data_IF_578721457827
#
_entry.id   IF_578721457827
#
_cell.length_a   1.000
_cell.length_b   1.000
_cell.length_c   1.000
_cell.angle_alpha   90.00
_cell.angle_beta   90.00
_cell.angle_gamma   90.00
#
_symmetry.space_group_name_H-M   'P 1'
#
loop_
_entity.id
_entity.type
_entity.pdbx_description
1 polymer ?
#
# COMPACT_ATOMS: atom_id res chain seq x y z
N UNK A 1 9.80 -9.28 -23.44
CA UNK A 1 9.30 -10.78 -23.21
C UNK A 1 9.59 -11.22 -21.61
N UNK A 2 9.68 -9.89 -20.55
CA UNK A 2 9.59 -10.53 -18.81
C UNK A 2 8.49 -10.37 -18.48
N UNK A 3 7.40 -9.76 -19.22
CA UNK A 3 5.86 -9.45 -18.51
C UNK A 3 5.34 -10.84 -18.01
N UNK A 4 5.41 -11.51 -19.28
CA UNK A 4 4.87 -13.20 -18.95
C UNK A 4 4.62 -14.10 -17.71
N UNK A 5 5.68 -13.87 -17.16
CA UNK A 5 6.35 -15.04 -16.32
C UNK A 5 6.00 -14.68 -14.56
N UNK A 6 5.82 -12.94 -14.62
CA UNK A 6 5.43 -12.30 -13.36
C UNK A 6 4.14 -12.79 -12.85
N UNK A 7 2.80 -12.86 -13.69
CA UNK A 7 1.85 -12.89 -13.30
C UNK A 7 1.99 -14.29 -13.07
N UNK A 8 1.66 -14.88 -12.03
CA UNK A 8 1.13 -16.06 -11.24
C UNK A 8 -0.44 -16.04 -11.73
N UNK A 9 -0.02 -17.45 -12.81
CA UNK A 9 -1.24 -17.73 -13.40
C UNK A 9 -2.37 -17.89 -12.45
N UNK A 10 -2.86 -17.22 -11.36
CA UNK A 10 -3.68 -17.26 -10.63
C UNK A 10 -4.74 -15.84 -10.98
N UNK A 11 -5.39 -16.78 -12.02
CA UNK A 11 -6.67 -15.82 -12.48
C UNK A 11 -8.61 -16.05 -12.27
N UNK A 12 -8.66 -15.44 -11.30
CA UNK A 12 -9.67 -15.56 -10.63
C UNK A 12 -11.19 -15.19 -11.82
N UNK A 13 -11.47 -16.15 -12.74
CA UNK A 13 -12.47 -16.19 -13.42
C UNK A 13 -12.10 -15.07 -14.71
N UNK A 14 -10.64 -15.23 -14.98
CA UNK A 14 -10.00 -14.61 -15.67
C UNK A 14 -9.55 -13.35 -15.14
N UNK A 15 -9.70 -12.84 -14.41
CA UNK A 15 -9.15 -11.60 -13.74
C UNK A 15 -7.81 -11.56 -13.09
N UNK A 16 -6.68 -10.94 -12.96
CA UNK A 16 -5.79 -11.39 -11.96
C UNK A 16 -6.06 -10.81 -10.72
N UNK A 17 -5.62 -12.23 -9.94
CA UNK A 17 -5.89 -11.40 -7.96
C UNK A 17 -5.33 -10.24 -7.48
N UNK A 18 -4.68 -9.43 -8.33
CA UNK A 18 -4.15 -8.01 -8.10
C UNK A 18 -5.24 -6.68 -8.20
N UNK A 19 -5.78 -7.28 -9.58
CA UNK A 19 -7.10 -6.90 -10.02
C UNK A 19 -7.85 -6.58 -8.90
N UNK A 20 -8.72 -7.62 -8.80
CA UNK A 20 -9.60 -8.09 -8.15
C UNK A 20 -9.48 -7.38 -6.82
N UNK A 21 -8.34 -7.37 -5.96
CA UNK A 21 -7.86 -6.68 -4.92
C UNK A 21 -8.06 -5.24 -4.74
N UNK A 22 -7.17 -4.64 -5.84
CA UNK A 22 -7.25 -3.35 -5.97
C UNK A 22 -9.09 -2.98 -6.22
N UNK A 23 -9.46 -3.30 -6.93
CA UNK A 23 -11.06 -3.11 -7.19
C UNK A 23 -11.82 -2.69 -5.62
N UNK A 24 -11.73 -4.22 -5.09
CA UNK A 24 -12.27 -4.40 -3.94
C UNK A 24 -11.75 -3.44 -2.69
N UNK A 25 -10.65 -2.56 -2.54
CA UNK A 25 -10.00 -1.38 -1.74
C UNK A 25 -10.45 -0.40 -2.43
N UNK A 26 -10.65 -0.29 -3.63
CA UNK A 26 -11.05 1.27 -4.31
C UNK A 26 -12.27 1.60 -4.66
N UNK A 27 -13.77 0.26 -4.52
CA UNK A 27 -14.91 0.27 -3.84
C UNK A 27 -15.36 0.42 -2.37
N UNK A 28 -14.48 -0.28 -1.47
CA UNK A 28 -14.60 0.12 -0.16
C UNK A 28 -14.71 1.53 0.48
N UNK A 29 -13.38 1.79 -0.32
CA UNK A 29 -13.14 3.65 0.28
C UNK A 29 -14.08 4.54 -0.43
N UNK A 30 -14.22 3.82 -1.35
CA UNK A 30 -15.24 5.02 -1.80
C UNK A 30 -16.54 4.72 -1.67
N UNK A 31 -17.50 3.85 -1.16
CA UNK A 31 -18.50 3.48 -0.89
C UNK A 31 -18.96 3.86 0.25
N UNK A 32 -17.58 3.81 1.62
CA UNK A 32 -17.80 4.34 2.67
C UNK A 32 -17.97 5.62 2.78
N UNK A 33 -16.58 6.59 2.19
CA UNK A 33 -16.46 7.63 1.76
C UNK A 33 -18.17 8.39 1.19
N UNK A 34 -19.03 7.80 0.45
CA UNK A 34 -20.22 8.28 0.42
C UNK A 34 -20.82 8.20 1.36
N UNK A 35 -21.15 6.96 2.24
CA UNK A 35 -22.09 7.05 3.27
C UNK A 35 -21.56 7.44 4.38
N UNK A 36 -20.57 8.57 4.36
CA UNK A 36 -20.07 9.53 5.33
C UNK A 36 -20.34 8.85 6.71
N UNK A 37 -19.81 7.83 6.87
CA UNK A 37 -19.54 7.27 8.22
C UNK A 37 -18.25 6.70 8.59
N UNK A 38 -17.97 6.80 10.30
CA UNK A 38 -16.00 6.68 9.83
C UNK A 38 -15.93 5.02 9.71
N UNK A 39 -14.63 4.83 9.05
CA UNK A 39 -14.33 3.62 8.51
C UNK A 39 -12.65 3.03 8.71
N UNK A 40 -12.42 2.40 9.28
CA UNK A 40 -11.27 1.02 9.39
C UNK A 40 -11.07 0.07 8.02
N UNK A 41 -9.67 0.55 7.68
CA UNK A 41 -9.43 -0.50 6.51
C UNK A 41 -8.14 -0.59 6.74
N UNK A 42 -8.19 -1.86 6.80
CA UNK A 42 -6.68 -3.08 6.66
C UNK A 42 -6.14 -3.57 5.82
N UNK A 43 -5.61 -3.97 4.65
CA UNK A 43 -5.31 -4.46 3.79
C UNK A 43 -3.44 -5.04 3.42
N UNK A 44 -3.57 -5.92 2.82
CA UNK A 44 -2.12 -6.51 3.28
C UNK A 44 -2.11 -7.29 1.50
N UNK A 45 -0.64 -6.88 1.04
CA UNK A 45 -0.62 -7.38 -0.81
C UNK A 45 0.57 -8.47 -0.42
N UNK A 46 -0.04 -9.66 -0.80
CA UNK A 46 1.02 -10.72 -0.36
C UNK A 46 1.97 -11.03 -1.68
N UNK A 47 0.48 -11.98 -2.41
CA UNK A 47 1.75 -12.34 -3.46
C UNK A 47 2.28 -12.07 -4.85
N UNK A 48 2.59 -10.94 -5.13
CA UNK A 48 3.08 -10.48 -6.39
C UNK A 48 4.41 -9.79 -5.38
N UNK A 49 4.06 -9.26 -4.10
CA UNK A 49 5.37 -8.70 -3.48
C UNK A 49 6.29 -9.36 -2.72
N UNK A 50 5.60 -10.61 -2.53
CA UNK A 50 6.55 -11.90 -1.36
C UNK A 50 7.52 -12.18 -2.01
N UNK A 51 7.19 -13.22 -3.21
CA UNK A 51 8.35 -13.85 -4.47
C UNK A 51 8.90 -13.45 -5.35
N UNK A 52 9.15 -12.15 -5.29
CA UNK A 52 9.58 -11.59 -6.77
C UNK A 52 10.50 -10.16 -5.92
N UNK A 53 11.32 -9.64 -5.80
CA UNK A 53 11.79 -9.05 -5.59
C UNK A 53 11.34 -7.35 -6.18
N UNK A 54 11.09 -7.93 -7.96
CA UNK A 54 11.05 -6.70 -8.84
C UNK A 54 9.24 -6.36 -8.71
N UNK A 55 8.57 -7.28 -8.01
CA UNK A 55 7.19 -7.76 -8.35
C UNK A 55 6.39 -6.85 -7.80
N UNK A 56 6.82 -5.98 -6.88
CA UNK A 56 5.99 -4.56 -7.28
C UNK A 56 5.93 -3.33 -7.86
N UNK A 57 6.92 -3.50 -8.68
CA UNK A 57 7.12 -2.84 -9.73
C UNK A 57 5.82 -2.89 -11.02
N UNK A 58 5.21 -4.07 -11.21
CA UNK A 58 3.53 -4.35 -11.27
C UNK A 58 2.57 -3.54 -11.22
N UNK A 59 2.75 -3.38 -10.16
CA UNK A 59 1.35 -3.22 -9.31
C UNK A 59 1.61 -1.23 -9.03
N UNK A 60 2.87 -0.74 -9.12
CA UNK A 60 3.29 0.49 -8.77
C UNK A 60 2.34 1.55 -9.16
N UNK A 61 1.28 1.90 -10.54
CA UNK A 61 0.41 2.53 -10.88
C UNK A 61 -0.39 2.27 -10.01
N UNK A 62 -1.38 1.49 -9.96
CA UNK A 62 -2.83 0.66 -9.07
C UNK A 62 -2.33 1.36 -7.71
N UNK A 63 -1.25 1.14 -7.16
CA UNK A 63 -1.14 1.39 -5.34
C UNK A 63 -0.73 3.10 -5.51
N UNK A 64 -0.21 4.10 -6.51
CA UNK A 64 -0.19 5.14 -6.20
C UNK A 64 -1.50 5.47 -7.09
N UNK A 65 -2.31 4.80 -7.74
CA UNK A 65 -3.83 5.66 -7.85
C UNK A 65 -4.82 5.41 -6.72
N UNK A 66 -4.42 4.16 -5.65
CA UNK A 66 -5.29 3.99 -4.60
C UNK A 66 -4.81 4.93 -4.03
N UNK A 67 -3.29 5.10 -3.21
CA UNK A 67 -3.33 6.24 -2.53
C UNK A 67 -3.17 7.66 -2.58
N UNK A 68 -2.64 8.00 -3.79
CA UNK A 68 -3.63 9.69 -4.13
C UNK A 68 -4.99 9.74 -4.33
N UNK A 69 -5.53 8.53 -4.92
CA UNK A 69 -6.90 9.01 -4.58
C UNK A 69 -7.47 8.75 -2.93
N UNK A 70 -6.80 7.64 -2.19
CA UNK A 70 -7.61 8.16 -0.42
C UNK A 70 -6.75 9.24 -0.56
N UNK A 71 -5.73 9.61 -0.28
CA UNK A 71 -5.29 11.46 -0.20
C UNK A 71 -6.27 12.63 -0.41
N UNK A 72 -6.68 12.34 -1.78
CA UNK A 72 -7.24 13.79 -2.45
C UNK A 72 -8.61 13.74 -2.83
N UNK A 73 -9.18 12.69 -3.01
CA UNK A 73 -10.26 12.47 -3.57
C UNK A 73 -11.40 12.94 -2.21
N UNK A 74 -12.46 14.11 -2.59
CA UNK A 74 -13.57 14.13 -1.76
C UNK A 74 -14.35 13.17 -1.68
N UNK A 75 -14.75 12.36 -2.52
CA UNK A 75 -15.24 10.82 -2.95
C UNK A 75 -14.93 10.00 -1.70
N UNK A 76 -13.54 10.10 -1.48
CA UNK A 76 -12.80 8.59 -0.83
C UNK A 76 -12.69 9.84 0.80
N UNK A 77 -12.88 10.83 0.89
CA UNK A 77 -12.89 11.58 2.34
C UNK A 77 -11.12 11.82 2.49
N UNK A 78 -10.97 12.26 1.22
CA UNK A 78 -9.54 11.90 1.97
C UNK A 78 -8.49 13.25 2.73
N UNK A 79 -9.58 14.13 2.93
CA UNK A 79 -9.04 15.57 3.57
C UNK A 79 -9.06 15.37 5.16
N UNK A 80 -9.83 13.83 5.45
CA UNK A 80 -10.32 13.60 6.78
C UNK A 80 -9.87 12.00 7.02
N UNK A 81 -8.68 11.33 6.62
CA UNK A 81 -8.56 10.23 6.48
C UNK A 81 -7.07 10.12 6.53
N UNK A 82 -6.83 9.34 8.13
CA UNK A 82 -5.24 9.07 8.02
C UNK A 82 -4.68 7.82 7.23
N UNK A 83 -3.57 7.83 6.55
CA UNK A 83 -3.52 7.01 5.39
C UNK A 83 -1.86 6.30 6.22
N UNK A 84 -2.03 5.17 6.35
CA UNK A 84 -0.59 4.23 6.89
C UNK A 84 -0.30 3.37 5.73
N UNK A 85 0.87 3.58 5.20
CA UNK A 85 1.26 2.54 3.89
C UNK A 85 2.55 1.92 5.10
N UNK A 86 2.95 0.44 5.28
CA UNK A 86 3.87 0.04 5.83
C UNK A 86 4.41 -1.59 5.14
N UNK A 87 5.21 -2.05 5.33
CA UNK A 87 6.05 -3.28 5.24
C UNK A 87 5.60 -4.23 6.81
N UNK A 88 5.56 -5.17 7.08
CA UNK A 88 6.21 -5.82 8.45
C UNK A 88 7.69 -6.13 7.91
N UNK A 89 8.09 -6.18 7.00
CA UNK A 89 9.42 -7.09 7.44
C UNK A 89 9.94 -6.09 5.84
N UNK A 90 11.53 -6.21 5.45
CA UNK A 90 11.94 -6.16 4.07
C UNK A 90 11.89 -7.36 3.30
N UNK A 91 13.25 -7.09 2.14
CA UNK A 91 12.65 -8.52 1.34
C UNK A 91 13.35 -9.45 2.19
N UNK A 92 12.94 -10.87 1.97
CA UNK A 92 13.38 -11.68 2.71
C UNK A 92 13.41 -13.71 2.51
N UNK A 93 12.96 -13.10 0.85
CA UNK A 93 12.67 -14.56 0.14
C UNK A 93 13.42 -14.90 -0.86
N UNK A 94 14.16 -16.38 -0.47
CA UNK A 94 14.66 -16.97 -2.10
C UNK A 94 16.91 -16.16 -1.71
N UNK A 95 17.55 -16.64 -3.34
CA UNK A 95 18.68 -16.65 -2.61
C UNK A 95 19.35 -15.05 -2.58
N UNK A 96 18.61 -13.80 -3.10
CA UNK A 96 18.93 -12.74 -2.38
C UNK A 96 19.21 -12.35 -1.03
N UNK A 97 18.00 -13.00 -0.20
CA UNK A 97 18.84 -13.04 1.22
C UNK A 97 20.22 -13.61 1.60
N UNK A 98 20.73 -14.19 0.99
CA UNK A 98 21.36 -15.08 1.10
C UNK A 98 22.97 -14.14 0.86
N UNK A 99 22.90 -13.19 0.24
CA UNK A 99 23.96 -11.85 0.35
C UNK A 99 24.09 -11.08 1.53
N UNK A 100 25.10 -10.62 1.37
CA UNK A 100 25.48 -9.82 2.54
C UNK A 100 24.12 -8.08 2.62
N UNK A 101 24.11 -8.11 1.39
CA UNK A 101 22.43 -7.09 1.28
C UNK A 101 21.81 -6.98 1.70
N UNK A 102 21.46 -8.63 1.47
CA UNK A 102 19.79 -9.36 1.71
C UNK A 102 19.42 -9.60 3.28
N UNK A 103 20.91 -9.80 3.93
CA UNK A 103 21.11 -9.91 5.58
C UNK A 103 20.26 -8.48 5.67
N UNK A 104 20.66 -7.66 5.48
CA UNK A 104 20.05 -6.06 5.67
C UNK A 104 19.49 -5.98 5.66
N UNK A 105 18.76 -6.24 4.57
CA UNK A 105 17.18 -5.74 3.79
C UNK A 105 16.10 -6.62 4.45
N UNK A 106 16.38 -7.99 4.84
CA UNK A 106 15.33 -8.50 5.60
C UNK A 106 14.53 -7.84 6.86
N UNK A 107 15.65 -7.02 7.45
CA UNK A 107 15.33 -6.17 8.80
C UNK A 107 15.07 -4.76 8.55
N UNK A 108 14.70 -4.19 6.82
CA UNK A 108 14.35 -2.97 6.94
C UNK A 108 12.40 -3.01 6.50
N UNK A 109 11.95 -2.67 7.59
CA UNK A 109 10.51 -2.46 7.74
C UNK A 109 9.94 -1.38 6.92
N UNK A 110 9.24 -1.08 6.32
CA UNK A 110 9.06 0.68 5.42
C UNK A 110 7.98 0.94 6.60
N UNK A 111 7.87 2.35 6.41
CA UNK A 111 6.89 3.21 7.39
C UNK A 111 6.46 4.52 6.46
N UNK A 112 5.60 4.79 6.67
CA UNK A 112 5.07 6.34 5.86
C UNK A 112 3.51 6.61 6.41
N UNK A 113 3.64 7.61 6.78
CA UNK A 113 2.06 7.80 7.98
C UNK A 113 1.74 9.41 7.21
N UNK A 114 0.51 9.35 6.24
CA UNK A 114 -0.12 10.36 5.70
C UNK A 114 -1.48 10.95 6.64
N UNK A 115 -1.07 12.46 7.78
CA UNK A 115 -2.21 12.82 8.63
C UNK A 115 -3.12 13.54 7.78
N UNK A 116 -4.11 13.68 7.78
CA UNK A 116 -4.98 15.07 7.29
C UNK A 116 -4.67 16.19 7.94
N UNK A 117 -4.89 16.94 6.82
CA UNK A 117 -4.45 18.26 6.93
C UNK A 117 -5.07 19.35 8.36
N UNK A 118 -6.36 19.05 8.98
CA UNK A 118 -6.90 19.45 10.01
C UNK A 118 -5.92 19.05 11.35
N UNK A 119 -5.27 17.94 11.30
CA UNK A 119 -4.49 17.26 12.43
C UNK A 119 -3.53 17.48 12.59
N UNK A 120 -2.64 18.05 11.32
CA UNK A 120 -1.11 18.94 11.54
C UNK A 120 -1.25 20.00 11.82
N UNK A 121 -2.59 20.70 11.40
CA UNK A 121 -2.83 22.48 12.33
C UNK A 121 -2.99 22.50 14.13
N UNK A 122 -3.79 20.95 13.84
CA UNK A 122 -4.23 21.20 15.49
C UNK A 122 -3.35 20.63 16.18
N UNK A 123 -2.61 19.77 15.71
CA UNK A 123 -1.48 18.87 16.48
C UNK A 123 0.19 18.91 15.82
N UNK A 124 0.34 20.09 15.73
CA UNK A 124 1.56 20.54 15.29
C UNK A 124 3.03 19.79 16.27
N UNK A 125 3.00 19.25 16.92
CA UNK A 125 3.64 18.33 18.12
C UNK A 125 3.95 17.56 17.52
N UNK A 126 2.59 16.41 16.97
CA UNK A 126 2.35 15.14 16.45
C UNK A 126 3.14 15.13 15.25
N UNK A 127 2.61 16.35 14.15
CA UNK A 127 3.25 15.91 13.02
C UNK A 127 5.04 16.57 13.30
N UNK A 128 5.38 17.23 13.76
CA UNK A 128 6.65 17.14 13.67
C UNK A 128 7.23 16.10 14.57
N UNK A 129 7.02 15.29 15.43
CA UNK A 129 7.25 14.40 15.70
C UNK A 129 7.49 12.99 14.75
N UNK A 130 6.44 12.82 13.70
CA UNK A 130 6.29 12.17 12.61
C UNK A 130 7.15 12.66 11.72
N UNK A 131 7.99 13.34 11.41
CA UNK A 131 8.57 13.96 10.52
C UNK A 131 9.80 13.64 11.00
N UNK A 132 10.49 13.96 12.35
CA UNK A 132 11.70 13.85 12.73
C UNK A 132 12.30 11.98 13.50
N UNK A 133 11.09 11.10 13.30
CA UNK A 133 11.28 9.97 13.19
C UNK A 133 11.51 9.25 11.54
#
# INVERSE_FOLDING_TARGET
AYKKKLISNKCNFGVPETEIFFRYLRDFVQKMGKADVPYFLLSWLTVVTHNDFNGLKILERKLYDLLNDSAHKSSFKGNNTVIIFMSDHGYRVGGFRESFLGYYEESLPFFFMRLPPHLKSSHPYWYKNLKEN
#
